data_IF_809101980644
#
_entry.id   IF_809101980644
#
_cell.length_a   1.000
_cell.length_b   1.000
_cell.length_c   1.000
_cell.angle_alpha   90.00
_cell.angle_beta   90.00
_cell.angle_gamma   90.00
#
_symmetry.space_group_name_H-M   'P 1'
#
loop_
_entity.id
_entity.type
_entity.pdbx_description
1 polymer ?
#
# COMPACT_ATOMS: atom_id res chain seq x y z
N UNK A 1 -18.40 -10.08 31.82
CA UNK A 1 -17.09 -9.66 31.54
C UNK A 1 -17.92 -9.40 29.08
N UNK A 2 -17.17 -8.35 28.70
CA UNK A 2 -18.11 -7.85 27.68
C UNK A 2 -17.11 -8.84 26.63
N UNK A 3 -17.79 -9.86 26.13
CA UNK A 3 -17.95 -10.26 24.55
C UNK A 3 -16.58 -9.86 23.73
N UNK A 4 -15.51 -11.22 23.68
CA UNK A 4 -14.74 -11.28 22.55
C UNK A 4 -15.26 -12.93 22.38
N UNK A 5 -16.12 -13.71 22.44
CA UNK A 5 -16.19 -15.26 22.12
C UNK A 5 -16.62 -15.34 20.73
N UNK A 6 -16.14 -16.09 20.02
CA UNK A 6 -15.77 -16.55 19.11
C UNK A 6 -17.50 -16.79 18.60
N UNK A 7 -17.95 -16.36 17.38
CA UNK A 7 -19.53 -16.01 16.95
C UNK A 7 -20.72 -15.12 18.06
N UNK A 8 -20.46 -14.67 19.16
CA UNK A 8 -21.34 -13.32 19.56
C UNK A 8 -20.99 -11.80 18.52
N UNK A 9 -22.29 -11.28 18.53
CA UNK A 9 -22.15 -10.34 18.01
C UNK A 9 -21.92 -9.07 19.19
N UNK A 10 -20.89 -8.33 18.98
CA UNK A 10 -20.78 -7.69 19.73
C UNK A 10 -21.42 -6.32 19.85
N UNK A 11 -22.35 -6.07 20.81
CA UNK A 11 -23.60 -5.46 20.82
C UNK A 11 -23.14 -3.41 21.02
N UNK A 12 -21.87 -3.65 21.04
CA UNK A 12 -21.21 -2.33 20.73
C UNK A 12 -20.35 -2.33 18.96
N UNK A 13 -21.07 -1.87 18.22
CA UNK A 13 -20.52 -1.99 16.79
C UNK A 13 -19.46 -0.42 16.99
N UNK A 14 -19.41 0.51 17.68
CA UNK A 14 -18.39 1.81 17.94
C UNK A 14 -17.30 1.40 18.39
N UNK A 15 -16.85 0.09 19.45
CA UNK A 15 -15.44 -0.16 19.04
C UNK A 15 -14.30 -0.12 17.90
N UNK A 16 -14.40 -0.89 16.74
CA UNK A 16 -13.66 -0.78 15.73
C UNK A 16 -13.83 0.60 15.47
N UNK A 17 -15.05 1.22 15.18
CA UNK A 17 -14.93 2.82 15.13
C UNK A 17 -13.92 3.73 15.75
N UNK A 18 -13.85 3.32 16.94
CA UNK A 18 -13.05 4.04 18.17
C UNK A 18 -11.72 3.75 18.12
N UNK A 19 -10.90 2.68 17.77
CA UNK A 19 -9.85 1.82 17.67
C UNK A 19 -9.35 2.50 16.20
N UNK A 20 -9.96 2.35 15.13
CA UNK A 20 -9.29 2.83 13.55
C UNK A 20 -9.68 4.72 13.83
N UNK A 21 -10.76 5.30 14.46
CA UNK A 21 -10.63 6.81 14.30
C UNK A 21 -9.65 7.51 14.95
N UNK A 22 -9.99 7.19 16.36
CA UNK A 22 -9.12 7.76 17.38
C UNK A 22 -7.69 7.45 17.51
N UNK A 23 -7.52 6.09 18.08
CA UNK A 23 -6.19 5.16 18.42
C UNK A 23 -5.41 5.35 17.19
N UNK A 24 -5.99 4.75 15.99
CA UNK A 24 -4.81 4.60 15.04
C UNK A 24 -4.19 5.83 14.45
N UNK A 25 -5.33 7.01 14.41
CA UNK A 25 -4.99 8.27 14.36
C UNK A 25 -3.61 8.98 14.81
N UNK A 26 -4.05 8.50 16.01
CA UNK A 26 -3.10 9.43 17.62
C UNK A 26 -2.04 8.48 16.87
N UNK A 27 -1.73 7.51 16.91
CA UNK A 27 -0.30 6.68 16.99
C UNK A 27 0.37 6.44 15.86
N UNK A 28 -0.46 7.28 14.41
CA UNK A 28 0.18 7.08 13.18
C UNK A 28 1.99 7.74 13.11
N UNK A 29 2.25 8.06 14.22
CA UNK A 29 3.57 8.80 14.25
C UNK A 29 4.75 7.54 14.71
N UNK A 30 4.01 6.43 15.49
CA UNK A 30 4.39 5.62 15.89
C UNK A 30 4.56 4.35 15.07
N UNK A 31 3.50 4.18 14.18
CA UNK A 31 3.63 3.28 12.89
C UNK A 31 4.21 3.93 11.92
N UNK A 32 4.69 4.93 11.52
CA UNK A 32 5.34 5.64 10.61
C UNK A 32 6.69 4.64 10.22
N UNK A 33 7.51 4.27 10.91
CA UNK A 33 8.93 3.39 10.62
C UNK A 33 8.43 2.41 10.31
N UNK A 34 7.11 1.41 10.56
CA UNK A 34 6.80 0.09 10.36
C UNK A 34 6.01 -0.11 9.63
N UNK A 35 5.18 1.39 8.69
CA UNK A 35 4.72 1.58 7.39
C UNK A 35 5.63 1.98 6.27
N UNK A 36 6.64 2.79 6.18
CA UNK A 36 7.96 2.93 5.64
C UNK A 36 8.89 1.51 5.62
N UNK A 37 8.94 0.96 6.58
CA UNK A 37 9.78 -0.47 6.30
C UNK A 37 8.99 -1.55 4.97
N UNK A 38 7.94 -1.45 5.74
CA UNK A 38 6.82 -2.88 4.93
C UNK A 38 6.37 -2.15 3.94
N UNK A 39 6.12 -0.59 3.18
CA UNK A 39 6.37 -0.34 2.02
C UNK A 39 7.43 -0.39 1.59
N UNK A 40 8.65 -0.48 1.25
CA UNK A 40 10.09 -0.97 0.57
C UNK A 40 9.62 -2.48 0.95
N UNK A 41 9.49 -3.11 1.81
CA UNK A 41 9.26 -4.75 1.45
C UNK A 41 9.03 -5.38 0.73
N UNK A 42 7.40 -4.64 0.16
CA UNK A 42 6.51 -4.68 -0.35
C UNK A 42 6.66 -4.20 -1.79
N UNK A 43 7.25 -3.38 -2.06
CA UNK A 43 7.44 -2.68 -3.28
C UNK A 43 9.07 -3.78 -4.25
N UNK A 44 9.49 -4.20 -3.41
CA UNK A 44 10.84 -5.01 -3.50
C UNK A 44 10.31 -6.11 -3.70
N UNK A 45 9.36 -6.66 -3.33
CA UNK A 45 8.80 -8.51 -3.34
C UNK A 45 7.93 -7.91 -4.69
N UNK A 46 7.02 -6.93 -4.77
CA UNK A 46 7.02 -6.79 -6.29
C UNK A 46 7.02 -7.05 -7.00
N UNK A 47 8.34 -5.98 -7.58
CA UNK A 47 9.46 -6.04 -8.38
C UNK A 47 10.38 -7.08 -8.38
N UNK A 48 10.67 -8.08 -7.45
CA UNK A 48 11.23 -9.66 -7.42
C UNK A 48 10.56 -10.77 -8.50
N UNK A 49 9.37 -10.46 -8.81
CA UNK A 49 8.26 -11.27 -9.58
C UNK A 49 8.73 -10.95 -11.02
N UNK A 50 9.54 -9.84 -11.34
CA UNK A 50 9.63 -9.79 -13.32
C UNK A 50 10.80 -8.91 -13.36
N UNK A 51 11.19 -9.67 -14.72
CA UNK A 51 12.78 -8.93 -14.79
C UNK A 51 12.79 -7.91 -15.07
N UNK A 52 13.76 -7.10 -15.01
CA UNK A 52 14.87 -5.47 -15.35
C UNK A 52 14.78 -5.34 -16.44
N UNK A 53 14.15 -4.42 -16.98
CA UNK A 53 13.66 -2.80 -16.63
C UNK A 53 12.40 -3.79 -16.19
N UNK A 54 11.44 -2.85 -14.88
CA UNK A 54 10.11 -3.25 -14.63
C UNK A 54 8.89 -2.82 -14.79
N UNK A 55 8.38 -3.40 -16.14
CA UNK A 55 7.03 -3.06 -16.35
C UNK A 55 6.29 -3.37 -15.60
N UNK A 56 5.59 -2.03 -14.82
CA UNK A 56 4.19 -2.56 -14.04
C UNK A 56 3.08 -1.74 -13.98
N UNK A 57 1.99 -2.98 -13.61
CA UNK A 57 0.51 -2.06 -14.14
C UNK A 57 0.82 -1.16 -12.58
N UNK A 58 0.53 0.20 -12.63
CA UNK A 58 0.15 1.18 -11.36
C UNK A 58 -0.67 0.53 -10.59
N UNK A 59 -2.21 0.44 -10.51
CA UNK A 59 -3.40 -0.65 -9.64
C UNK A 59 -2.45 -1.33 -9.39
N UNK A 60 -2.14 -2.87 -9.84
CA UNK A 60 -1.69 -3.87 -9.45
C UNK A 60 -0.71 -3.59 -7.88
N UNK A 61 0.52 -2.73 -8.78
CA UNK A 61 1.61 -2.15 -7.59
C UNK A 61 0.58 -1.57 -6.41
N UNK A 62 0.43 -0.90 -6.66
CA UNK A 62 -0.54 0.36 -5.06
C UNK A 62 -1.58 -0.61 -4.48
N UNK A 63 -2.04 -1.97 -5.17
CA UNK A 63 -3.19 -2.72 -4.09
C UNK A 63 -2.37 -3.63 -3.26
N UNK A 64 -1.21 -4.21 -4.15
CA UNK A 64 -0.27 -5.30 -3.69
C UNK A 64 0.13 -4.24 -2.12
N UNK A 65 0.64 -3.35 -2.43
CA UNK A 65 1.49 -2.24 -1.42
C UNK A 65 0.53 -2.28 -0.20
N UNK A 66 -0.43 -1.30 -0.54
CA UNK A 66 -1.74 -1.19 0.39
C UNK A 66 -2.16 -2.35 1.14
N UNK A 67 -2.66 -3.63 0.20
CA UNK A 67 -3.12 -4.81 1.29
C UNK A 67 -1.99 -5.16 2.32
N UNK A 68 -0.85 -5.44 1.43
CA UNK A 68 0.19 -5.87 2.74
C UNK A 68 0.58 -5.21 3.79
N UNK A 69 0.58 -3.96 3.39
CA UNK A 69 0.90 -3.29 4.56
C UNK A 69 -0.08 -2.82 5.77
N UNK A 70 -1.21 -2.90 5.32
CA UNK A 70 -2.60 -3.03 5.57
C UNK A 70 -3.01 -4.05 6.65
N UNK A 71 -2.95 -4.92 5.52
CA UNK A 71 -3.03 -6.08 6.74
C UNK A 71 -1.83 -6.32 7.77
N UNK A 72 -1.10 -5.82 8.00
CA UNK A 72 0.22 -5.95 8.98
C UNK A 72 0.12 -5.31 9.97
N UNK A 73 -0.49 -3.98 9.61
CA UNK A 73 -1.13 -2.98 10.83
C UNK A 73 -2.54 -3.37 11.38
N UNK A 74 -3.42 -3.65 10.72
CA UNK A 74 -4.30 -4.22 11.22
C UNK A 74 -4.34 -5.56 12.08
N UNK A 75 -3.84 -6.61 12.00
CA UNK A 75 -3.86 -8.13 11.70
C UNK A 75 -2.57 -7.95 12.33
N UNK A 76 -1.21 -7.91 12.58
CA UNK A 76 0.20 -8.08 13.27
C UNK A 76 0.97 -9.24 12.04
N UNK A 77 2.09 -9.11 11.86
CA UNK A 77 2.59 -10.52 11.44
C UNK A 77 2.31 -11.61 10.88
N UNK A 78 1.89 -12.13 11.81
CA UNK A 78 1.19 -13.55 11.82
C UNK A 78 -0.07 -13.49 10.68
N UNK A 79 -1.08 -12.92 10.30
CA UNK A 79 -1.73 -12.97 9.69
C UNK A 79 -1.37 -11.99 8.71
N UNK A 80 -0.74 -10.87 8.52
CA UNK A 80 -0.21 -10.24 7.42
C UNK A 80 0.23 -10.96 6.63
N UNK A 81 1.34 -12.07 7.04
CA UNK A 81 1.92 -12.85 5.95
C UNK A 81 1.37 -13.76 4.68
N UNK A 82 0.02 -13.81 5.48
CA UNK A 82 -0.68 -14.79 4.79
C UNK A 82 -1.72 -14.91 3.82
N UNK A 83 -1.04 -15.46 2.31
CA UNK A 83 -1.47 -14.93 1.00
C UNK A 83 -2.91 -15.54 1.14
N UNK A 84 -3.33 -16.81 1.66
CA UNK A 84 -5.03 -16.75 1.63
C UNK A 84 -5.76 -15.86 2.56
N UNK A 85 -5.32 -15.37 3.42
CA UNK A 85 -5.64 -14.04 4.04
C UNK A 85 -5.97 -12.74 3.14
N UNK A 86 -4.97 -12.57 2.71
CA UNK A 86 -4.60 -11.79 1.82
C UNK A 86 -5.22 -11.00 0.09
N UNK A 87 -5.52 -12.60 -0.05
CA UNK A 87 -6.68 -12.65 -1.06
C UNK A 87 -8.19 -12.51 -0.58
N UNK A 88 -8.39 -13.01 0.59
CA UNK A 88 -9.64 -13.04 0.76
C UNK A 88 -9.88 -11.79 1.26
N UNK A 89 -9.48 -10.98 2.13
CA UNK A 89 -9.31 -9.12 2.79
C UNK A 89 -9.18 -8.75 0.95
N UNK A 90 -8.58 -8.52 0.44
CA UNK A 90 -8.81 -7.97 -0.79
C UNK A 90 -9.99 -8.32 -1.87
N UNK A 91 -10.00 -9.57 -1.44
CA UNK A 91 -11.45 -10.08 -2.52
C UNK A 91 -12.71 -9.49 -2.11
N UNK A 92 -13.01 -9.20 -0.37
CA UNK A 92 -14.05 -8.65 -0.05
C UNK A 92 -13.42 -7.18 0.37
N UNK A 93 -12.68 -6.31 0.48
CA UNK A 93 -12.17 -5.51 -0.37
C UNK A 93 -12.53 -4.39 -0.98
N UNK A 94 -12.35 -5.30 -2.13
CA UNK A 94 -12.26 -4.76 -3.66
C UNK A 94 -14.08 -5.26 -3.89
N UNK A 95 -14.80 -6.64 -3.33
CA UNK A 95 -16.29 -6.63 -3.52
C UNK A 95 -16.89 -5.51 -2.76
N UNK A 96 -16.25 -4.78 -1.90
CA UNK A 96 -16.86 -3.81 -0.78
C UNK A 96 -16.75 -2.34 -1.54
N UNK A 97 -15.58 -2.65 -2.38
CA UNK A 97 -15.46 -1.16 -2.66
C UNK A 97 -16.66 -0.81 -4.22
N UNK A 98 -17.48 -2.02 -4.29
CA UNK A 98 -18.16 -1.70 -5.41
C UNK A 98 -19.85 -1.43 -4.84
N UNK A 99 -19.86 -1.25 -3.39
CA UNK A 99 -20.98 -1.33 -2.11
C UNK A 99 -20.47 0.31 -1.97
N UNK A 100 -21.35 1.29 -1.81
CA UNK A 100 -20.79 2.74 -0.96
C UNK A 100 -20.46 2.40 0.51
N UNK A 101 -20.50 1.37 1.54
CA UNK A 101 -20.48 1.27 2.81
C UNK A 101 -19.12 1.46 3.33
N UNK A 102 -17.90 0.71 3.00
CA UNK A 102 -17.23 0.93 3.01
C UNK A 102 -15.79 1.97 2.62
N UNK A 103 -16.55 2.96 1.34
CA UNK A 103 -15.95 5.05 1.79
C UNK A 103 -16.66 5.34 2.63
N UNK A 104 -17.84 5.09 2.95
CA UNK A 104 -18.40 5.76 4.14
C UNK A 104 -18.18 5.24 5.88
N UNK A 105 -17.84 4.57 5.86
CA UNK A 105 -17.38 3.77 7.00
C UNK A 105 -15.82 4.63 7.92
N UNK A 106 -15.13 4.21 6.47
CA UNK A 106 -13.83 4.16 6.53
C UNK A 106 -13.05 5.85 5.86
N UNK A 107 -13.68 6.90 5.24
CA UNK A 107 -13.79 7.75 4.67
C UNK A 107 -12.91 8.89 5.59
N UNK A 108 -13.97 8.82 6.89
CA UNK A 108 -13.46 9.75 8.01
C UNK A 108 -11.78 9.76 8.60
N UNK A 109 -11.16 8.47 8.63
CA UNK A 109 -10.28 8.41 9.89
C UNK A 109 -8.50 7.46 8.92
N UNK A 110 -9.41 6.45 7.87
CA UNK A 110 -8.54 5.65 7.29
C UNK A 110 -8.18 6.39 6.00
N UNK A 111 -8.54 7.31 5.77
CA UNK A 111 -8.18 8.43 5.09
C UNK A 111 -6.53 9.19 5.40
N UNK A 112 -6.16 9.55 6.45
CA UNK A 112 -5.23 9.98 7.15
C UNK A 112 -4.33 8.39 6.78
N UNK A 113 -4.47 7.90 7.28
CA UNK A 113 -3.80 6.35 7.70
C UNK A 113 -2.84 5.48 5.53
N UNK A 114 -4.22 6.15 5.16
CA UNK A 114 -3.92 5.77 3.49
C UNK A 114 -3.33 6.67 2.93
N UNK A 115 -3.49 8.42 2.97
CA UNK A 115 -2.70 8.97 2.93
C UNK A 115 -0.83 8.88 2.95
N UNK A 116 -0.55 9.03 3.94
CA UNK A 116 0.49 8.79 4.85
C UNK A 116 1.14 7.42 4.27
N UNK A 117 0.62 6.10 4.30
CA UNK A 117 0.83 5.09 3.14
C UNK A 117 1.19 5.31 1.46
N UNK A 118 0.37 5.90 1.07
CA UNK A 118 0.80 6.53 -0.46
C UNK A 118 1.74 7.35 -0.36
N UNK A 119 2.05 7.98 0.56
CA UNK A 119 3.12 9.39 0.51
C UNK A 119 4.68 8.44 0.76
N UNK A 120 4.42 7.36 1.69
CA UNK A 120 5.62 6.62 1.86
C UNK A 120 6.05 5.82 1.35
N UNK A 121 4.95 5.48 0.11
CA UNK A 121 4.98 4.06 -1.27
C UNK A 121 5.69 5.20 -2.40
N UNK A 122 4.91 6.77 -2.67
CA UNK A 122 5.82 7.77 -3.60
C UNK A 122 7.51 8.25 -3.31
N UNK A 123 7.69 8.14 -2.02
CA UNK A 123 8.51 8.61 -1.73
C UNK A 123 9.76 7.65 -1.74
N UNK A 124 8.97 6.38 -1.63
CA UNK A 124 10.14 5.16 -1.91
C UNK A 124 10.35 4.58 -3.26
N UNK A 125 9.30 5.26 -4.15
CA UNK A 125 9.43 5.05 -5.78
C UNK A 125 10.68 6.16 -6.13
N UNK A 126 10.03 7.16 -5.70
CA UNK A 126 10.75 8.74 -6.18
C UNK A 126 12.16 8.58 -5.75
N UNK A 127 12.32 8.25 -4.83
CA UNK A 127 13.56 8.00 -4.29
C UNK A 127 14.66 7.11 -4.72
N UNK A 128 14.27 5.81 -5.17
CA UNK A 128 14.96 4.82 -5.63
C UNK A 128 14.89 4.70 -6.95
N UNK A 129 13.76 4.82 -7.66
CA UNK A 129 13.62 4.82 -9.15
C UNK A 129 13.48 6.12 -9.91
N UNK A 130 13.81 5.53 -11.22
CA UNK A 130 12.98 6.55 -12.28
C UNK A 130 12.12 6.25 -13.07
N UNK A 131 11.18 6.69 -12.88
CA UNK A 131 9.91 6.60 -13.28
C UNK A 131 9.58 6.82 -14.93
N UNK A 132 9.23 6.23 -15.91
CA UNK A 132 8.60 6.45 -17.48
C UNK A 132 7.33 5.98 -17.31
N UNK A 133 6.31 6.56 -18.64
CA UNK A 133 5.29 5.77 -19.21
C UNK A 133 5.49 4.53 -20.06
N UNK A 134 5.04 3.63 -19.42
CA UNK A 134 5.31 2.24 -20.47
C UNK A 134 4.20 2.43 -21.75
N UNK A 135 3.96 3.64 -21.71
CA UNK A 135 2.91 3.53 -23.30
C UNK A 135 3.06 5.01 -23.41
N UNK A 136 3.87 4.84 -25.34
CA UNK A 136 2.90 6.72 -25.55
C UNK A 136 2.22 6.86 -25.49
N UNK A 137 0.65 6.73 -25.77
CA UNK A 137 -0.52 7.44 -25.60
C UNK A 137 -0.95 6.95 -24.05
N UNK A 138 -1.04 7.80 -23.58
CA UNK A 138 -1.38 7.75 -22.47
C UNK A 138 -3.03 6.71 -22.00
N UNK A 139 -3.15 6.18 -21.25
CA UNK A 139 -4.80 5.57 -20.91
C UNK A 139 -5.44 6.60 -20.50
N UNK A 140 -7.10 6.97 -21.06
CA UNK A 140 -7.91 7.54 -20.61
C UNK A 140 -8.33 7.33 -19.63
N UNK A 141 -8.35 8.53 -18.35
CA UNK A 141 -9.45 8.21 -16.89
C UNK A 141 -10.33 7.60 -17.34
N UNK A 142 -10.50 6.63 -16.04
CA UNK A 142 -12.15 6.79 -15.90
C UNK A 142 -13.06 8.09 -15.33
N UNK A 143 -13.62 8.07 -15.69
CA UNK A 143 -14.81 9.58 -15.40
C UNK A 143 -16.16 8.41 -15.05
N UNK A 144 -16.37 8.91 -13.36
CA UNK A 144 -17.35 8.08 -12.78
C UNK A 144 -18.22 9.79 -11.98
N UNK A 145 -18.95 9.81 -12.43
CA UNK A 145 -19.88 11.14 -11.42
C UNK A 145 -18.91 12.21 -11.73
N UNK A 146 -18.51 12.77 -10.44
CA UNK A 146 -17.56 13.53 -10.66
C UNK A 146 -16.31 13.03 -10.04
N UNK A 147 -15.99 11.75 -9.82
CA UNK A 147 -14.91 11.37 -9.88
C UNK A 147 -13.89 10.80 -10.80
N UNK A 148 -13.06 11.20 -10.64
CA UNK A 148 -11.65 11.01 -11.57
C UNK A 148 -10.69 9.83 -11.23
N UNK A 149 -11.14 8.45 -11.92
CA UNK A 149 -10.36 7.20 -10.98
C UNK A 149 -8.83 7.11 -12.30
N UNK A 150 -7.74 6.84 -12.23
CA UNK A 150 -6.74 6.28 -13.18
C UNK A 150 -7.38 5.15 -14.04
N UNK A 151 -6.62 4.99 -15.08
CA UNK A 151 -7.17 3.74 -15.90
C UNK A 151 -6.37 2.40 -15.26
N UNK A 152 -7.09 1.19 -15.45
CA UNK A 152 -6.55 0.25 -14.63
C UNK A 152 -5.71 -0.15 -15.50
N UNK A 153 -5.69 -0.19 -16.35
CA UNK A 153 -4.51 -0.31 -17.73
C UNK A 153 -3.22 0.64 -17.59
N UNK A 154 -3.47 1.89 -16.86
CA UNK A 154 -1.72 2.27 -16.53
C UNK A 154 -0.66 1.22 -16.48
N UNK A 155 0.38 1.37 -16.60
CA UNK A 155 1.69 1.09 -16.82
C UNK A 155 2.67 2.11 -17.15
N UNK A 156 3.58 1.56 -16.07
CA UNK A 156 4.87 2.14 -15.82
C UNK A 156 6.18 1.44 -15.93
N UNK A 157 7.14 2.00 -15.94
CA UNK A 157 8.18 1.47 -16.50
C UNK A 157 9.34 2.19 -15.02
N UNK A 158 9.62 1.29 -14.31
CA UNK A 158 10.64 1.68 -13.25
C UNK A 158 12.07 0.88 -13.86
N UNK A 159 12.98 1.77 -13.52
CA UNK A 159 14.57 1.53 -13.65
C UNK A 159 15.20 1.83 -12.02
N UNK A 160 15.91 1.47 -11.57
CA UNK A 160 16.67 1.67 -10.12
C UNK A 160 17.36 2.73 -10.81
N UNK A 161 17.49 3.48 -9.65
CA UNK A 161 18.44 4.97 -9.62
C UNK A 161 19.98 4.22 -9.35
N UNK A 162 20.73 4.69 -9.96
CA UNK A 162 22.59 4.11 -10.01
C UNK A 162 22.73 4.91 -8.77
N UNK A 163 22.26 5.82 -7.62
CA UNK A 163 22.79 6.03 -6.07
C UNK A 163 21.93 5.36 -4.99
N UNK A 164 20.81 4.67 -5.32
CA UNK A 164 20.07 4.35 -4.18
C UNK A 164 20.25 3.42 -3.30
N UNK A 165 21.18 2.53 -3.67
CA UNK A 165 22.15 1.14 -3.03
C UNK A 165 23.24 2.41 -2.34
N UNK A 166 23.12 3.08 -0.44
CA UNK A 166 24.06 3.48 -0.55
C UNK A 166 25.23 1.94 -0.12
N UNK A 167 25.71 1.13 -0.76
CA UNK A 167 26.49 0.38 -0.98
C UNK A 167 27.56 1.38 -1.15
N UNK A 168 28.49 1.63 -0.16
CA UNK A 168 30.13 2.42 -0.09
C UNK A 168 30.58 1.13 -0.84
N UNK A 169 30.85 1.71 -1.97
CA UNK A 169 32.12 0.83 -3.11
C UNK A 169 32.83 1.40 -2.45
N UNK A 170 33.73 0.79 -1.74
CA UNK A 170 34.98 0.78 -1.17
C UNK A 170 36.12 1.20 -2.57
N UNK A 171 36.81 2.38 -2.43
CA UNK A 171 37.39 3.25 -3.47
C UNK A 171 38.14 2.82 -4.33
N UNK A 172 37.98 2.84 -5.56
CA UNK A 172 39.31 2.71 -6.78
C UNK A 172 40.01 3.83 -6.05
N UNK A 173 41.41 2.69 -5.64
CA UNK A 173 42.44 3.58 -5.59
C UNK A 173 42.87 3.64 -6.99
N UNK A 174 43.37 5.07 -6.93
CA UNK A 174 43.97 5.54 -8.44
C UNK A 174 45.68 5.30 -7.91
N UNK A 175 46.03 4.52 -8.80
CA UNK A 175 47.12 4.44 -8.84
C UNK A 175 47.95 5.39 -9.23
N UNK A 176 48.82 6.09 -8.52
CA UNK A 176 50.21 7.05 -9.11
C UNK A 176 51.21 6.40 -8.58
#
# INVERSE_FOLDING_TARGET
MFGFEHNDVDPNDTIPIQALKVCLRRDLPRLAPVMRQRVQESVEAFLSRSGRPWTVPVFSLTKAVCGRVSNQILFGSELGESLTWQHSFLGWALMSWSGASWAEAICSPGRWYASDLIKYALIHLLQNYNIKPAQQRQPRPIFWTTAIAPSLSLQVVLERRNGASGEDSPGRAEAV
#
